data_IF_453229215551
#
_entry.id   IF_453229215551
#
_cell.length_a   1.000
_cell.length_b   1.000
_cell.length_c   1.000
_cell.angle_alpha   90.00
_cell.angle_beta   90.00
_cell.angle_gamma   90.00
#
_symmetry.space_group_name_H-M   'P 1'
#
loop_
_entity.id
_entity.type
_entity.pdbx_description
1 polymer ?
#
# COMPACT_ATOMS: atom_id res chain seq x y z
N UNK A 1 -12.66 -31.18 24.26
CA UNK A 1 -11.34 -31.58 24.60
C UNK A 1 -10.59 -30.92 24.99
N UNK A 2 -9.87 -30.55 25.80
CA UNK A 2 -8.53 -29.35 25.77
C UNK A 2 -9.21 -27.54 25.78
N UNK A 3 -9.69 -27.41 26.72
CA UNK A 3 -9.63 -25.41 26.89
C UNK A 3 -8.68 -26.03 28.06
N UNK A 4 -7.30 -25.18 27.25
CA UNK A 4 -6.03 -24.56 27.92
C UNK A 4 -6.73 -23.40 29.24
N UNK A 5 -7.42 -23.38 30.09
CA UNK A 5 -7.55 -22.82 30.72
C UNK A 5 -6.65 -22.18 31.75
N UNK A 6 -6.79 -20.62 32.08
CA UNK A 6 -6.04 -20.31 33.16
C UNK A 6 -5.66 -20.90 34.69
N UNK A 7 -6.42 -21.86 35.29
CA UNK A 7 -6.22 -22.64 36.03
C UNK A 7 -5.13 -23.89 35.68
N UNK A 8 -5.31 -24.10 34.37
CA UNK A 8 -4.48 -25.81 33.85
C UNK A 8 -3.59 -25.42 33.60
N UNK A 9 -2.82 -23.71 33.43
CA UNK A 9 -1.34 -22.96 32.91
C UNK A 9 -1.01 -22.89 34.42
N UNK A 10 -1.77 -22.54 35.45
CA UNK A 10 -1.31 -22.21 36.59
C UNK A 10 -0.52 -23.82 37.11
N UNK A 11 -1.45 -24.77 36.90
CA UNK A 11 -0.72 -25.71 37.69
C UNK A 11 0.38 -26.42 36.73
N UNK A 12 0.24 -26.13 35.71
CA UNK A 12 1.96 -26.61 35.04
C UNK A 12 2.63 -25.48 35.18
N UNK A 13 2.68 -24.30 35.96
CA UNK A 13 3.80 -23.08 36.38
C UNK A 13 3.91 -23.94 37.39
N UNK A 14 2.94 -24.12 38.53
CA UNK A 14 3.57 -24.90 39.64
C UNK A 14 4.78 -26.13 39.48
N UNK A 15 3.86 -26.84 38.54
CA UNK A 15 4.93 -28.06 38.48
C UNK A 15 6.27 -27.81 37.65
N UNK A 16 6.61 -26.58 37.14
CA UNK A 16 7.93 -25.92 36.33
C UNK A 16 8.17 -25.35 37.70
N UNK A 17 7.82 -25.12 38.84
CA UNK A 17 8.81 -23.88 39.46
C UNK A 17 9.00 -25.05 40.90
N UNK A 18 8.66 -26.25 40.68
CA UNK A 18 9.19 -27.33 41.48
C UNK A 18 10.21 -28.25 40.85
N UNK A 19 9.92 -28.32 39.59
CA UNK A 19 11.09 -29.47 38.93
C UNK A 19 12.33 -28.17 38.52
N UNK A 20 12.40 -26.88 38.18
CA UNK A 20 13.22 -26.26 37.71
C UNK A 20 13.95 -25.10 39.58
N UNK A 21 12.55 -24.54 40.13
CA UNK A 21 12.80 -23.91 40.93
C UNK A 21 12.32 -22.62 40.69
N UNK A 22 11.83 -22.13 41.52
CA UNK A 22 11.11 -20.23 41.19
C UNK A 22 12.22 -19.20 41.39
N UNK A 23 13.59 -19.98 41.74
CA UNK A 23 14.66 -18.99 41.32
C UNK A 23 14.99 -19.18 40.27
N UNK A 24 14.96 -19.92 39.25
CA UNK A 24 15.39 -20.17 37.97
C UNK A 24 15.08 -20.05 36.91
N UNK A 25 13.34 -20.08 37.08
CA UNK A 25 12.41 -19.66 35.92
C UNK A 25 13.03 -18.18 35.31
N UNK A 26 12.76 -17.56 36.24
CA UNK A 26 13.24 -15.62 35.63
C UNK A 26 14.48 -15.79 35.27
N UNK A 27 15.29 -16.32 35.52
CA UNK A 27 17.00 -16.57 34.98
C UNK A 27 16.52 -17.14 33.60
N UNK A 28 15.79 -18.16 33.21
CA UNK A 28 16.00 -19.03 32.01
C UNK A 28 14.85 -17.99 31.03
N UNK A 29 13.66 -17.70 31.75
CA UNK A 29 13.14 -16.13 31.22
C UNK A 29 14.23 -15.24 30.40
N UNK A 30 14.63 -14.72 31.06
CA UNK A 30 15.67 -13.51 31.11
C UNK A 30 16.73 -13.93 29.79
N UNK A 31 17.25 -15.08 29.76
CA UNK A 31 17.99 -15.69 28.97
C UNK A 31 17.16 -15.91 27.72
N UNK A 32 16.21 -16.43 27.53
CA UNK A 32 15.41 -16.65 25.94
C UNK A 32 14.91 -14.77 25.82
N UNK A 33 14.41 -14.24 26.71
CA UNK A 33 14.32 -13.21 26.54
C UNK A 33 15.02 -12.15 25.31
N UNK A 34 16.25 -12.32 26.33
CA UNK A 34 17.69 -11.52 25.67
C UNK A 34 17.79 -12.35 24.20
N UNK A 35 17.57 -13.79 23.98
CA UNK A 35 17.70 -14.21 21.98
C UNK A 35 16.92 -13.68 21.67
N UNK A 36 15.54 -13.17 21.53
CA UNK A 36 14.28 -13.16 21.17
C UNK A 36 14.61 -11.76 20.87
N UNK A 37 14.64 -10.60 21.78
CA UNK A 37 15.23 -9.68 21.81
C UNK A 37 16.69 -9.63 20.56
N UNK A 38 17.57 -9.92 20.70
CA UNK A 38 18.49 -10.28 19.39
C UNK A 38 18.03 -10.65 18.10
N UNK A 39 17.29 -11.92 18.27
CA UNK A 39 16.45 -11.80 16.88
C UNK A 39 15.56 -10.89 15.88
N UNK A 40 15.10 -10.46 17.07
CA UNK A 40 13.89 -8.89 16.68
C UNK A 40 14.92 -8.18 16.38
N UNK A 41 16.12 -7.35 17.22
CA UNK A 41 17.07 -6.35 16.63
C UNK A 41 17.50 -6.57 15.06
N UNK A 42 18.05 -7.74 15.20
CA UNK A 42 18.52 -8.28 13.70
C UNK A 42 17.49 -8.63 12.88
N UNK A 43 16.52 -9.25 13.06
CA UNK A 43 15.30 -8.78 11.84
C UNK A 43 14.99 -7.90 11.99
N UNK A 44 14.71 -6.63 12.39
CA UNK A 44 14.86 -5.28 12.09
C UNK A 44 15.44 -4.02 11.46
N UNK A 45 17.19 -4.67 11.65
CA UNK A 45 18.20 -4.16 10.56
C UNK A 45 17.81 -4.95 9.40
N UNK A 46 17.83 -6.33 9.33
CA UNK A 46 17.26 -6.76 8.04
C UNK A 46 15.99 -5.95 7.18
N UNK A 47 14.88 -5.86 8.34
CA UNK A 47 14.09 -5.45 7.23
C UNK A 47 14.38 -3.43 6.80
N UNK A 48 15.08 -3.14 7.71
CA UNK A 48 15.50 -1.84 7.30
C UNK A 48 16.79 -2.03 5.58
N UNK A 49 17.46 -3.00 6.13
CA UNK A 49 18.44 -3.05 4.73
C UNK A 49 18.11 -3.33 3.44
N UNK A 50 17.14 -4.48 3.79
CA UNK A 50 15.89 -5.14 2.57
C UNK A 50 15.19 -3.75 2.26
N UNK A 51 14.88 -3.20 2.83
CA UNK A 51 13.74 -2.04 2.35
C UNK A 51 14.64 -1.03 1.54
N UNK A 52 16.04 -0.70 2.24
CA UNK A 52 17.29 0.25 0.90
C UNK A 52 17.04 -0.82 0.24
N UNK A 53 17.52 -2.02 -0.05
CA UNK A 53 17.96 -3.27 -1.03
C UNK A 53 17.15 -3.21 -2.36
N UNK A 54 15.75 -2.76 -1.50
CA UNK A 54 14.73 -3.31 -2.45
C UNK A 54 13.93 -1.60 -3.35
N UNK A 55 14.09 -0.68 -2.18
CA UNK A 55 13.79 0.94 -2.69
C UNK A 55 14.65 1.56 -4.38
N UNK A 56 16.68 1.44 -3.69
CA UNK A 56 16.88 1.55 -4.65
C UNK A 56 16.97 0.68 -6.33
N UNK A 57 16.67 -0.34 -6.73
CA UNK A 57 15.85 -0.91 -7.50
C UNK A 57 14.62 -0.26 -8.43
N UNK A 58 13.70 -0.18 -7.37
CA UNK A 58 12.76 0.53 -7.79
C UNK A 58 12.47 2.17 -8.30
N UNK A 59 13.22 2.67 -7.65
CA UNK A 59 13.66 4.46 -8.13
C UNK A 59 14.61 4.61 -8.98
N UNK A 60 15.13 3.13 -9.14
CA UNK A 60 16.35 3.26 -10.96
C UNK A 60 15.65 2.92 -11.88
N UNK A 61 14.38 1.88 -11.70
CA UNK A 61 13.23 1.57 -12.69
C UNK A 61 12.05 2.56 -12.48
N UNK A 62 12.21 2.96 -12.15
CA UNK A 62 11.39 4.45 -12.08
C UNK A 62 11.32 5.96 -12.71
N UNK A 63 12.97 6.15 -12.52
CA UNK A 63 13.36 6.90 -13.15
C UNK A 63 13.96 6.23 -14.69
N UNK A 64 14.29 5.49 -15.19
CA UNK A 64 14.63 4.72 -16.16
C UNK A 64 13.57 4.83 -16.76
N UNK A 65 12.09 4.60 -16.26
CA UNK A 65 10.63 4.43 -17.32
C UNK A 65 10.68 5.81 -17.51
N UNK A 66 10.64 6.54 -16.38
CA UNK A 66 10.45 8.21 -16.67
C UNK A 66 11.31 9.44 -18.10
N UNK A 67 12.78 8.65 -17.75
CA UNK A 67 13.67 8.87 -19.40
C UNK A 67 13.17 8.48 -20.61
N UNK A 68 12.53 7.44 -20.40
CA UNK A 68 11.84 6.63 -21.50
C UNK A 68 10.76 6.99 -21.85
N UNK A 69 9.94 7.36 -21.00
CA UNK A 69 8.21 8.20 -21.25
C UNK A 69 8.57 9.67 -21.68
N UNK A 70 9.47 10.35 -21.28
CA UNK A 70 9.80 11.49 -21.68
C UNK A 70 9.55 11.94 -23.36
N UNK A 71 10.11 11.52 -23.99
CA UNK A 71 10.35 12.00 -25.63
C UNK A 71 8.77 11.81 -26.59
N UNK A 72 7.87 10.39 -25.77
CA UNK A 72 6.62 10.05 -26.00
C UNK A 72 5.68 11.28 -25.34
N UNK A 73 6.02 11.71 -24.22
CA UNK A 73 5.02 12.79 -23.17
C UNK A 73 5.28 14.09 -24.01
N UNK A 74 6.26 14.70 -24.34
CA UNK A 74 7.08 15.86 -25.08
C UNK A 74 6.26 15.76 -26.97
N UNK A 75 6.43 14.66 -27.41
CA UNK A 75 5.52 14.55 -28.66
C UNK A 75 3.94 14.75 -28.79
N UNK A 76 3.46 13.70 -27.59
CA UNK A 76 2.19 14.30 -27.32
C UNK A 76 1.60 15.39 -27.14
N UNK A 77 2.79 16.33 -26.13
CA UNK A 77 1.76 17.41 -25.75
C UNK A 77 2.43 18.94 -27.27
N UNK A 78 3.20 18.28 -27.74
CA UNK A 78 3.68 19.08 -28.95
C UNK A 78 2.72 18.96 -30.15
N UNK A 79 1.80 17.60 -30.30
CA UNK A 79 0.56 17.54 -31.36
C UNK A 79 -0.42 18.04 -30.81
N UNK A 80 -0.91 18.43 -29.65
CA UNK A 80 -1.72 18.96 -28.87
C UNK A 80 -2.04 20.35 -28.97
N UNK A 81 -0.65 21.29 -29.50
CA UNK A 81 -0.05 22.69 -29.24
C UNK A 81 -0.66 23.51 -30.62
N UNK A 82 -0.43 22.32 -32.22
CA UNK A 82 -0.68 23.20 -33.17
C UNK A 82 -2.31 23.77 -32.68
N UNK A 83 -2.09 25.18 -33.49
CA UNK A 83 -3.39 25.93 -33.31
C UNK A 83 -4.10 25.74 -34.78
N UNK A 84 -5.12 24.89 -34.82
CA UNK A 84 -6.36 24.96 -35.92
C UNK A 84 -6.64 26.22 -35.70
N UNK A 85 -6.01 27.72 -36.14
CA UNK A 85 -6.64 28.86 -36.66
C UNK A 85 -6.47 29.06 -37.93
N UNK A 86 -7.10 30.12 -38.93
CA UNK A 86 -7.67 29.80 -39.94
C UNK A 86 -7.81 28.71 -41.01
N UNK A 87 -9.55 29.07 -40.78
CA UNK A 87 -10.27 28.56 -42.18
C UNK A 87 -11.89 29.27 -42.04
N UNK A 88 -12.36 29.90 -42.12
CA UNK A 88 -13.73 30.69 -41.64
C UNK A 88 -13.76 31.22 -43.76
N UNK A 89 -14.78 30.52 -44.71
CA UNK A 89 -16.19 31.08 -44.30
C UNK A 89 -17.01 30.23 -44.66
N UNK A 90 -18.19 30.72 -45.42
CA UNK A 90 -19.26 31.76 -44.76
C UNK A 90 -20.88 30.94 -44.47
N UNK A 91 -21.16 31.80 -43.58
CA UNK A 91 -23.25 31.49 -43.29
C UNK A 91 -24.14 31.75 -44.88
N UNK A 92 -25.28 30.25 -44.78
CA UNK A 92 -26.36 30.91 -44.87
C UNK A 92 -27.34 30.65 -43.97
N UNK A 93 -27.89 31.81 -43.52
CA UNK A 93 -29.32 31.90 -42.62
C UNK A 93 -30.35 30.79 -43.05
N UNK A 94 -31.02 29.84 -42.21
CA UNK A 94 -32.70 29.47 -42.37
C UNK A 94 -32.81 29.54 -40.46
N UNK A 95 -33.06 30.10 -39.75
CA UNK A 95 -34.64 30.22 -39.51
C UNK A 95 -35.39 28.66 -39.30
N UNK A 96 -36.22 28.81 -38.29
CA UNK A 96 -37.35 28.13 -37.85
C UNK A 96 -36.77 26.97 -37.01
N UNK A 97 -37.25 26.30 -35.86
CA UNK A 97 -38.57 27.04 -35.51
C UNK A 97 -38.93 25.62 -34.71
N UNK A 98 -39.53 25.36 -33.56
CA UNK A 98 -40.28 24.54 -33.16
C UNK A 98 -39.86 23.49 -32.18
N UNK A 99 -39.71 23.43 -30.43
CA UNK A 99 -40.71 22.92 -29.83
C UNK A 99 -40.71 21.60 -29.94
N UNK A 100 -41.11 21.09 -28.05
CA UNK A 100 -41.47 20.19 -27.81
C UNK A 100 -40.76 19.60 -27.23
N UNK A 101 -39.90 19.68 -25.54
CA UNK A 101 -40.91 18.56 -24.59
C UNK A 101 -40.64 17.29 -24.20
N UNK A 102 -40.18 16.57 -23.42
CA UNK A 102 -40.35 15.73 -22.35
C UNK A 102 -39.20 15.78 -21.26
N UNK A 103 -39.06 16.64 -20.48
CA UNK A 103 -38.82 16.02 -18.68
C UNK A 103 -40.41 15.56 -18.10
N UNK A 104 -40.53 14.72 -17.84
CA UNK A 104 -39.93 14.21 -16.63
C UNK A 104 -39.86 12.63 -16.09
N UNK A 105 -40.23 12.15 -14.61
CA UNK A 105 -39.18 11.64 -13.84
C UNK A 105 -38.95 10.43 -13.52
N UNK A 106 -37.61 10.04 -12.82
CA UNK A 106 -37.42 8.52 -12.50
C UNK A 106 -37.75 8.72 -10.45
N UNK A 107 -38.89 7.69 -10.60
CA UNK A 107 -38.99 7.27 -9.03
C UNK A 107 -38.37 6.20 -8.58
N UNK A 108 -38.00 6.45 -7.26
CA UNK A 108 -37.18 5.32 -7.05
C UNK A 108 -37.00 3.93 -6.96
N UNK A 109 -36.71 3.03 -6.40
CA UNK A 109 -35.92 1.80 -6.22
C UNK A 109 -34.88 1.45 -5.43
#
# INVERSE_FOLDING_TARGET
MGNLGSGELLVIFFVALLVLGPNKLPDAARQVGRAVNEIRRVSGGFQREMREAMQEPMRAAEQAKADMLDPFKQAATDAIKTPVDDADPPLPSTSDGDADSDDPPAPDA
#
